data_IF_205508227239
#
_entry.id   IF_205508227239
#
_cell.length_a   1.000
_cell.length_b   1.000
_cell.length_c   1.000
_cell.angle_alpha   90.00
_cell.angle_beta   90.00
_cell.angle_gamma   90.00
#
_symmetry.space_group_name_H-M   'P 1'
#
loop_
_entity.id
_entity.type
_entity.pdbx_description
1 polymer ?
#
# COMPACT_ATOMS: atom_id res chain seq x y z
N UNK A 1 15.29 0.05 -1.63
CA UNK A 1 15.07 -1.39 -1.54
C UNK A 1 15.89 -2.78 -2.20
N UNK A 2 16.06 -3.52 -1.27
CA UNK A 2 17.46 -4.71 -1.90
C UNK A 2 16.99 -5.55 -2.85
N UNK A 3 17.67 -5.39 -4.31
CA UNK A 3 17.01 -6.64 -4.98
C UNK A 3 18.29 -7.61 -5.33
N UNK A 4 18.64 -8.25 -4.69
CA UNK A 4 19.42 -9.51 -4.29
C UNK A 4 20.51 -8.47 -3.35
N UNK A 5 21.97 -8.46 -3.91
CA UNK A 5 22.79 -7.85 -3.72
C UNK A 5 23.08 -6.39 -4.10
N UNK A 6 21.88 -5.64 -4.77
CA UNK A 6 22.03 -4.82 -5.24
C UNK A 6 21.07 -3.44 -4.72
N UNK A 7 21.35 -2.43 -4.03
CA UNK A 7 20.36 -1.05 -3.34
C UNK A 7 19.41 -0.47 -4.63
N UNK A 8 18.28 -0.69 -4.48
CA UNK A 8 17.67 0.30 -5.52
C UNK A 8 16.84 1.27 -4.94
N UNK A 9 16.54 2.35 -5.29
CA UNK A 9 15.95 3.59 -4.99
C UNK A 9 15.20 4.53 -6.21
N UNK A 10 14.06 4.50 -6.19
CA UNK A 10 13.36 5.44 -7.07
C UNK A 10 12.58 6.53 -5.95
N UNK A 11 12.09 7.52 -6.45
CA UNK A 11 11.34 8.59 -5.92
C UNK A 11 10.44 9.20 -7.02
N UNK A 12 9.13 9.61 -6.14
CA UNK A 12 8.22 9.66 -7.50
C UNK A 12 7.45 11.47 -6.56
N UNK A 13 6.76 11.75 -6.82
CA UNK A 13 6.32 13.42 -7.09
C UNK A 13 4.71 12.66 -6.54
N UNK A 14 3.79 12.52 -5.41
CA UNK A 14 2.48 12.39 -5.19
C UNK A 14 1.89 13.98 -5.18
N UNK A 15 1.34 13.95 -6.54
CA UNK A 15 0.49 15.67 -6.78
C UNK A 15 -1.24 15.16 -5.94
N UNK A 16 -1.27 16.12 -4.85
CA UNK A 16 -2.44 15.95 -4.05
C UNK A 16 -4.18 16.19 -5.18
N UNK A 17 -4.67 15.63 -4.82
CA UNK A 17 -6.05 15.59 -5.67
C UNK A 17 -6.95 15.96 -4.62
N UNK A 18 -8.91 16.39 -5.28
CA UNK A 18 -9.66 17.11 -4.53
C UNK A 18 -9.67 16.62 -2.69
N UNK A 19 -9.70 15.42 -2.53
CA UNK A 19 -9.83 14.77 -1.79
C UNK A 19 -8.89 14.78 -0.40
N UNK A 20 -9.15 15.08 0.83
CA UNK A 20 -8.02 14.88 1.96
C UNK A 20 -7.28 13.57 1.54
N UNK A 21 -6.43 13.28 1.57
CA UNK A 21 -5.43 12.07 1.56
C UNK A 21 -5.88 11.09 0.33
N UNK A 22 -5.88 11.76 -1.07
CA UNK A 22 -6.31 11.73 -2.04
C UNK A 22 -4.87 12.05 -3.25
N UNK A 23 -4.01 11.08 -3.75
CA UNK A 23 -2.90 11.58 -4.65
C UNK A 23 -2.84 10.96 -5.94
N UNK A 24 -2.20 11.69 -6.55
CA UNK A 24 -1.78 10.92 -7.95
C UNK A 24 -0.42 10.45 -8.39
N UNK A 25 0.01 9.98 -9.03
CA UNK A 25 1.83 9.29 -9.35
C UNK A 25 1.40 9.49 -10.98
N UNK A 26 2.31 10.86 -11.57
CA UNK A 26 2.43 10.37 -13.06
C UNK A 26 4.12 9.54 -13.12
N UNK A 27 3.71 8.54 -12.90
CA UNK A 27 4.71 7.46 -13.46
C UNK A 27 5.66 7.35 -14.99
N UNK A 28 4.92 8.64 -15.82
CA UNK A 28 6.21 8.77 -17.19
C UNK A 28 7.05 10.49 -17.40
N UNK A 29 7.54 10.04 -18.10
CA UNK A 29 8.33 11.66 -18.34
C UNK A 29 7.29 11.63 -19.92
N UNK A 30 6.43 10.45 -20.54
CA UNK A 30 6.21 10.84 -21.90
C UNK A 30 4.47 10.38 -21.69
N UNK A 31 3.92 11.37 -22.66
CA UNK A 31 2.33 11.25 -22.45
C UNK A 31 1.63 10.08 -22.75
N UNK A 32 0.60 9.72 -22.17
CA UNK A 32 -0.44 8.87 -21.79
C UNK A 32 1.04 7.99 -20.81
N UNK A 33 1.72 8.41 -19.90
CA UNK A 33 1.92 7.17 -18.95
C UNK A 33 0.83 6.65 -17.81
N UNK A 34 0.45 5.91 -17.53
CA UNK A 34 -0.46 5.36 -16.10
C UNK A 34 -0.41 6.03 -15.32
N UNK A 35 -1.66 7.00 -15.09
CA UNK A 35 -1.22 7.80 -13.60
C UNK A 35 -1.81 6.31 -12.58
N UNK A 36 -0.97 6.60 -11.62
CA UNK A 36 -1.56 5.60 -10.09
C UNK A 36 -1.95 6.39 -9.17
N UNK A 37 -3.51 6.23 -8.78
CA UNK A 37 -4.27 6.90 -8.06
C UNK A 37 -3.78 6.35 -6.53
N UNK A 38 -3.84 6.94 -5.38
CA UNK A 38 -3.01 6.62 -4.50
C UNK A 38 -3.89 7.37 -2.91
N UNK A 39 -4.67 6.72 -1.90
CA UNK A 39 -5.39 7.02 -0.91
C UNK A 39 -4.74 6.82 0.01
N UNK A 40 -4.76 7.34 1.02
CA UNK A 40 -4.07 7.12 2.74
C UNK A 40 -5.50 6.87 3.03
N UNK A 41 -5.77 5.49 3.57
CA UNK A 41 -7.23 5.34 3.93
C UNK A 41 -7.36 5.44 5.83
N UNK A 42 -6.26 5.50 6.25
CA UNK A 42 -6.74 5.81 7.97
C UNK A 42 -4.60 5.75 8.09
N UNK A 43 -4.67 6.93 9.24
CA UNK A 43 -3.00 6.58 9.57
C UNK A 43 -3.43 7.48 11.10
N UNK A 44 -3.08 7.04 11.76
CA UNK A 44 -2.39 8.57 13.32
C UNK A 44 -1.37 9.01 12.95
N UNK A 45 -0.80 9.18 11.90
CA UNK A 45 0.91 9.47 11.53
C UNK A 45 1.95 9.00 12.55
N UNK A 46 1.62 8.99 13.85
CA UNK A 46 2.71 7.95 14.65
C UNK A 46 3.24 6.45 14.51
N UNK A 47 2.17 6.00 14.42
CA UNK A 47 2.78 4.18 14.15
C UNK A 47 2.41 3.94 13.18
N UNK A 48 1.51 3.98 12.16
CA UNK A 48 0.82 3.24 11.20
C UNK A 48 0.34 4.32 10.12
N UNK A 49 0.09 3.52 8.69
CA UNK A 49 -0.93 4.25 7.42
C UNK A 49 -0.97 3.10 6.13
N UNK A 50 -2.14 2.87 6.54
CA UNK A 50 -3.10 2.19 5.61
C UNK A 50 -3.52 2.96 4.27
N UNK A 51 -3.09 2.41 3.37
CA UNK A 51 -3.00 2.71 2.18
C UNK A 51 -3.05 2.05 1.05
N UNK A 52 -4.34 2.49 -0.03
CA UNK A 52 -4.58 2.03 -1.51
C UNK A 52 -4.17 2.56 -2.34
N UNK A 53 -3.30 2.12 -2.99
CA UNK A 53 -2.97 2.24 -4.58
C UNK A 53 -3.99 1.58 -6.07
N UNK A 54 -4.22 2.46 -7.46
CA UNK A 54 -4.96 1.77 -8.36
C UNK A 54 -4.22 2.27 -9.57
N UNK A 55 -3.20 1.64 -10.06
CA UNK A 55 -2.51 1.72 -11.55
C UNK A 55 -3.09 1.19 -12.55
N UNK A 56 -3.33 1.92 -13.86
CA UNK A 56 -3.42 1.15 -15.33
C UNK A 56 -1.96 0.26 -15.34
N UNK A 57 -2.07 -0.48 -16.03
CA UNK A 57 -0.51 -1.47 -16.69
C UNK A 57 -1.09 -1.48 -17.52
N UNK A 58 -0.64 -1.15 -18.52
CA UNK A 58 -1.77 -1.88 -20.39
C UNK A 58 -2.56 -2.02 -19.99
N UNK A 59 -3.31 -3.12 -19.98
CA UNK A 59 -4.70 -3.75 -20.28
C UNK A 59 -5.00 -3.78 -18.63
N UNK A 60 -3.95 -4.00 -17.74
CA UNK A 60 -4.72 -4.61 -16.27
C UNK A 60 -4.51 -3.66 -15.56
N UNK A 61 -5.35 -3.61 -14.71
CA UNK A 61 -5.52 -2.76 -13.68
C UNK A 61 -4.71 -3.66 -12.53
N UNK A 62 -3.97 -2.91 -11.31
CA UNK A 62 -3.23 -3.36 -10.06
C UNK A 62 -3.90 -2.54 -9.40
N UNK A 63 -4.22 -3.14 -8.54
CA UNK A 63 -4.38 -2.88 -7.19
C UNK A 63 -3.47 -3.10 -6.23
N UNK A 64 -3.44 -2.44 -5.08
CA UNK A 64 -2.05 -2.80 -4.08
C UNK A 64 -2.68 -2.13 -2.76
N UNK A 65 -2.53 -2.67 -1.48
CA UNK A 65 -2.96 -2.60 -0.38
C UNK A 65 -1.73 -2.11 0.32
N UNK A 66 -1.38 -1.57 1.07
CA UNK A 66 -0.10 -0.85 1.84
C UNK A 66 -0.39 -1.18 3.57
N UNK A 67 0.75 -1.86 4.02
CA UNK A 67 0.07 -1.17 5.64
C UNK A 67 1.81 -0.95 6.09
N UNK A 68 2.12 0.61 6.01
CA UNK A 68 3.14 1.19 6.63
C UNK A 68 3.46 1.25 8.43
N UNK A 69 4.65 1.31 8.48
CA UNK A 69 5.03 1.13 9.72
C UNK A 69 5.99 2.17 10.45
N UNK A 70 5.83 2.59 11.29
CA UNK A 70 7.21 3.84 12.13
C UNK A 70 7.96 2.69 12.35
N UNK A 71 7.82 1.48 13.22
CA UNK A 71 8.57 0.36 13.69
C UNK A 71 8.22 -0.67 12.91
N UNK A 72 9.47 -1.84 13.40
CA UNK A 72 8.95 -3.42 12.75
C UNK A 72 7.94 -4.38 13.32
N UNK A 73 8.10 -3.77 14.66
CA UNK A 73 7.03 -4.14 15.46
C UNK A 73 5.42 -3.66 15.04
N UNK A 74 4.55 -4.87 14.75
CA UNK A 74 3.56 -4.39 14.05
C UNK A 74 2.33 -4.30 15.37
N UNK A 75 1.42 -3.12 15.26
CA UNK A 75 0.61 -3.20 16.28
C UNK A 75 -0.61 -4.45 15.83
N UNK A 76 -1.44 -4.72 16.69
CA UNK A 76 -2.27 -5.68 16.19
C UNK A 76 -3.51 -4.83 16.04
N UNK A 77 -4.03 -3.61 16.39
CA UNK A 77 -5.13 -2.80 15.98
C UNK A 77 -4.66 -2.85 14.17
N UNK A 78 -3.34 -2.46 13.81
CA UNK A 78 -3.27 -1.87 12.81
C UNK A 78 -3.11 -2.96 11.79
N UNK A 79 -2.73 -4.09 12.08
CA UNK A 79 -2.69 -5.32 11.50
C UNK A 79 -4.60 -5.45 11.19
N UNK A 80 -5.56 -5.76 12.07
CA UNK A 80 -6.48 -5.68 11.81
C UNK A 80 -7.48 -4.74 10.84
N UNK A 81 -6.89 -3.45 10.86
CA UNK A 81 -7.57 -2.51 9.82
C UNK A 81 -6.76 -2.58 8.58
N UNK A 82 -5.87 -3.24 8.27
CA UNK A 82 -5.06 -3.96 7.38
C UNK A 82 -5.82 -5.25 6.76
N UNK A 83 -5.97 -6.27 7.28
CA UNK A 83 -6.84 -7.21 6.75
C UNK A 83 -8.36 -6.79 6.21
N UNK A 84 -8.96 -6.21 6.81
CA UNK A 84 -10.49 -5.51 6.64
C UNK A 84 -10.23 -4.35 5.98
N UNK A 85 -9.26 -3.82 5.53
CA UNK A 85 -9.14 -2.85 3.85
C UNK A 85 -8.61 -4.20 3.20
N UNK A 86 -8.14 -5.36 3.10
CA UNK A 86 -8.03 -6.17 1.84
C UNK A 86 -8.60 -7.06 1.86
N UNK A 87 -9.68 -7.14 2.48
CA UNK A 87 -11.05 -7.87 2.39
C UNK A 87 -12.03 -6.93 1.67
N UNK A 88 -12.36 -5.64 1.98
CA UNK A 88 -12.63 -4.65 1.17
C UNK A 88 -12.37 -4.45 -0.32
N UNK A 89 -11.14 -4.43 -0.27
CA UNK A 89 -10.28 -4.65 -1.65
C UNK A 89 -10.82 -5.97 -2.41
N UNK A 90 -11.57 -6.42 -2.26
CA UNK A 90 -11.55 -8.16 -2.57
C UNK A 90 -10.52 -8.72 -2.78
N UNK A 91 -9.23 -8.66 -2.03
CA UNK A 91 -7.88 -9.25 -1.92
C UNK A 91 -8.20 -10.30 -1.42
N UNK A 92 -7.49 -11.63 -1.54
CA UNK A 92 -7.27 -12.86 -0.64
C UNK A 92 -6.12 -12.87 0.10
N UNK A 93 -6.00 -13.95 1.00
CA UNK A 93 -4.68 -13.77 1.82
C UNK A 93 -3.49 -14.46 0.83
N UNK A 94 -4.10 -14.97 -0.27
CA UNK A 94 -2.73 -15.54 -1.30
C UNK A 94 -1.83 -14.57 -2.08
N UNK A 95 -3.13 -12.72 -1.75
CA UNK A 95 -2.40 -11.36 -2.19
C UNK A 95 -1.52 -10.96 -1.11
N UNK A 96 -1.28 -11.17 0.12
CA UNK A 96 -0.83 -10.55 1.50
C UNK A 96 0.65 -11.43 1.58
N UNK A 97 1.79 -10.22 1.31
CA UNK A 97 3.16 -10.90 1.73
C UNK A 97 3.44 -9.89 2.67
N UNK A 98 4.15 -10.76 3.73
CA UNK A 98 4.89 -9.75 4.72
C UNK A 98 6.29 -9.41 4.46
N UNK A 99 7.32 -9.57 5.28
CA UNK A 99 8.68 -9.19 5.30
C UNK A 99 9.07 -10.14 6.39
N UNK A 100 9.90 -11.13 6.09
CA UNK A 100 10.14 -12.33 7.03
C UNK A 100 10.33 -12.04 8.71
N UNK A 101 10.24 -10.55 8.95
CA UNK A 101 10.68 -10.18 10.26
C UNK A 101 9.38 -9.91 11.09
N UNK A 102 8.00 -10.15 10.32
CA UNK A 102 6.89 -9.84 11.03
C UNK A 102 6.32 -10.93 11.31
N UNK A 103 6.04 -11.37 12.47
CA UNK A 103 5.20 -12.32 13.31
C UNK A 103 4.05 -12.14 13.18
N UNK A 104 3.18 -12.62 12.03
CA UNK A 104 2.08 -12.85 11.07
C UNK A 104 1.30 -14.12 11.79
N UNK A 105 0.28 -14.05 12.67
CA UNK A 105 -1.01 -15.03 12.40
C UNK A 105 -2.17 -14.76 11.90
N UNK A 106 -2.19 -15.14 10.52
CA UNK A 106 -3.94 -15.18 10.37
C UNK A 106 -5.18 -15.40 11.03
N UNK A 107 -4.92 -15.38 12.16
CA UNK A 107 -6.14 -15.60 13.33
C UNK A 107 -7.04 -14.25 13.26
N UNK A 108 -6.96 -13.18 12.55
CA UNK A 108 -7.59 -11.99 13.23
C UNK A 108 -8.84 -11.82 12.55
N UNK A 109 -10.11 -12.20 13.40
CA UNK A 109 -10.84 -12.35 12.01
C UNK A 109 -12.38 -11.36 12.77
N UNK A 110 -12.48 -10.35 12.55
CA UNK A 110 -14.07 -9.70 12.27
C UNK A 110 -13.79 -8.17 12.16
N UNK A 111 -14.07 -8.45 10.43
CA UNK A 111 -14.07 -7.23 9.94
C UNK A 111 -15.52 -7.30 9.46
#
# INVERSE_FOLDING_TARGET
>A
MNRGTRCITWSYLLTPMTQPGQFSVDNGREPGAPVEELQVHDTDYTNFALMVSKRQSGSRSILRVYLLCRMWAVEAKALEGFACLLKAQGLSEDNVVFPDSADWSSHLSSC
#
